data_IF_765477814079
#
_entry.id   IF_765477814079
#
_cell.length_a   1.000
_cell.length_b   1.000
_cell.length_c   1.000
_cell.angle_alpha   90.00
_cell.angle_beta   90.00
_cell.angle_gamma   90.00
#
_symmetry.space_group_name_H-M   'P 1'
#
loop_
_entity.id
_entity.type
_entity.pdbx_description
1 polymer ?
#
# COMPACT_ATOMS: atom_id res chain seq x y z
N UNK A 1 -42.13 -27.74 18.97
CA UNK A 1 -42.11 -25.91 18.45
C UNK A 1 -41.19 -25.20 19.35
N UNK A 2 -41.10 -24.76 20.62
CA UNK A 2 -40.80 -23.52 21.07
C UNK A 2 -39.84 -23.92 21.47
N UNK A 3 -38.67 -25.26 21.83
CA UNK A 3 -37.58 -25.48 22.08
C UNK A 3 -36.97 -25.38 20.44
N UNK A 4 -37.11 -25.62 19.31
CA UNK A 4 -36.65 -25.25 17.92
C UNK A 4 -36.23 -23.85 17.81
N UNK A 5 -37.23 -23.11 18.55
CA UNK A 5 -37.26 -21.65 17.85
C UNK A 5 -36.41 -20.97 19.29
N UNK A 6 -36.04 -21.54 19.94
CA UNK A 6 -34.72 -21.06 21.08
C UNK A 6 -33.85 -21.33 20.35
N UNK A 7 -33.68 -22.63 19.96
CA UNK A 7 -32.32 -23.22 19.52
C UNK A 7 -31.61 -21.98 18.09
N UNK A 8 -32.76 -21.88 17.13
CA UNK A 8 -32.43 -21.04 16.06
C UNK A 8 -32.30 -19.90 16.69
N UNK A 9 -33.05 -19.66 17.78
CA UNK A 9 -32.36 -17.82 18.09
C UNK A 9 -31.00 -17.96 18.75
N UNK A 10 -30.64 -18.55 19.43
CA UNK A 10 -29.30 -18.65 20.24
C UNK A 10 -28.66 -18.87 19.63
N UNK A 11 -28.74 -19.90 18.10
CA UNK A 11 -27.55 -19.64 16.30
C UNK A 11 -27.84 -18.35 16.07
N UNK A 12 -28.60 -17.71 15.71
CA UNK A 12 -28.84 -16.56 15.08
C UNK A 12 -27.69 -15.39 15.83
N UNK A 13 -27.93 -15.40 17.70
CA UNK A 13 -27.53 -14.33 18.34
C UNK A 13 -26.34 -14.74 18.36
N UNK A 14 -25.18 -16.11 18.28
CA UNK A 14 -24.04 -16.66 18.30
C UNK A 14 -23.81 -15.89 17.12
N UNK A 15 -24.40 -16.04 15.69
CA UNK A 15 -24.13 -15.47 14.12
C UNK A 15 -23.44 -14.32 14.23
N UNK A 16 -24.53 -13.47 15.38
CA UNK A 16 -24.76 -11.98 15.27
C UNK A 16 -23.40 -11.79 15.85
N UNK A 17 -23.11 -12.41 17.07
CA UNK A 17 -22.01 -11.58 18.29
C UNK A 17 -20.35 -12.21 17.32
N UNK A 18 -20.42 -13.45 16.36
CA UNK A 18 -19.23 -13.90 15.86
C UNK A 18 -18.99 -12.38 14.22
N UNK A 19 -20.08 -12.14 13.43
CA UNK A 19 -19.83 -11.33 12.76
C UNK A 19 -19.69 -9.55 13.58
N UNK A 20 -20.40 -9.30 14.42
CA UNK A 20 -20.06 -8.05 14.97
C UNK A 20 -18.04 -7.94 15.77
N UNK A 21 -17.87 -9.45 16.17
CA UNK A 21 -16.26 -9.19 16.44
C UNK A 21 -15.19 -9.17 15.15
N UNK A 22 -15.34 -10.04 14.22
CA UNK A 22 -15.24 -9.20 13.13
C UNK A 22 -15.16 -7.89 12.12
N UNK A 23 -16.17 -7.88 12.46
CA UNK A 23 -17.02 -6.29 11.91
C UNK A 23 -15.64 -5.19 12.89
N UNK A 24 -15.40 -5.47 13.70
CA UNK A 24 -15.14 -4.82 14.83
C UNK A 24 -13.49 -4.67 14.74
N UNK A 25 -12.85 -6.35 14.40
CA UNK A 25 -11.38 -6.68 14.41
C UNK A 25 -11.06 -6.26 13.04
N UNK A 26 -12.13 -6.02 11.93
CA UNK A 26 -11.51 -5.80 10.33
C UNK A 26 -11.41 -3.73 10.42
N UNK A 27 -12.51 -3.49 11.10
CA UNK A 27 -12.74 -1.90 11.27
C UNK A 27 -11.48 -1.12 11.81
N UNK A 28 -11.15 -1.76 13.12
CA UNK A 28 -9.92 -1.71 14.14
C UNK A 28 -8.46 -2.11 13.23
N UNK A 29 -8.71 -3.07 12.35
CA UNK A 29 -6.70 -2.94 12.00
C UNK A 29 -6.69 -1.81 10.55
N UNK A 30 -8.13 -1.76 9.83
CA UNK A 30 -8.27 -0.62 8.90
C UNK A 30 -7.94 0.56 9.94
N UNK A 31 -8.29 0.84 10.97
CA UNK A 31 -7.81 2.02 11.44
C UNK A 31 -6.96 2.96 11.91
N UNK A 32 -5.48 1.45 12.11
CA UNK A 32 -3.98 1.78 11.96
C UNK A 32 -3.82 2.63 10.88
N UNK A 33 -3.76 3.71 10.71
CA UNK A 33 -2.58 4.72 10.50
C UNK A 33 -1.31 4.06 11.00
N UNK A 34 -0.86 3.46 10.25
CA UNK A 34 0.53 2.95 10.48
C UNK A 34 1.48 4.61 10.15
N UNK A 35 1.77 5.14 11.11
CA UNK A 35 2.28 6.07 11.00
C UNK A 35 3.28 5.70 9.84
N UNK A 36 3.37 6.14 8.53
CA UNK A 36 4.74 5.44 7.71
C UNK A 36 5.97 5.64 8.39
N UNK A 37 6.26 4.99 8.79
CA UNK A 37 7.16 5.19 9.48
C UNK A 37 8.56 5.44 8.20
N UNK A 38 9.48 6.64 9.02
CA UNK A 38 10.66 7.55 8.14
C UNK A 38 11.14 6.11 7.05
N UNK A 39 11.15 5.77 6.41
CA UNK A 39 11.87 4.76 5.54
C UNK A 39 12.91 5.77 4.71
N UNK A 40 13.74 4.86 5.45
CA UNK A 40 15.89 5.68 4.85
C UNK A 40 15.49 5.50 3.36
N UNK A 41 14.33 4.72 2.48
CA UNK A 41 14.50 4.80 1.17
C UNK A 41 12.88 3.71 0.20
N UNK A 42 12.68 4.30 -0.57
CA UNK A 42 11.40 3.73 -1.23
C UNK A 42 11.83 3.00 -2.34
N UNK A 43 11.16 2.03 -2.36
CA UNK A 43 11.10 1.65 -4.07
C UNK A 43 10.37 1.47 -4.64
N UNK A 44 10.13 2.01 -5.73
CA UNK A 44 8.99 1.86 -7.09
C UNK A 44 9.03 1.42 -7.62
N UNK A 45 8.30 0.12 -8.01
CA UNK A 45 8.18 -0.80 -9.17
C UNK A 45 7.54 -0.49 -10.61
N UNK A 46 8.15 0.26 -11.85
CA UNK A 46 7.51 0.80 -12.46
C UNK A 46 7.01 0.24 -13.29
N UNK A 47 5.71 0.61 -13.94
CA UNK A 47 4.77 0.11 -14.68
C UNK A 47 3.11 0.40 -14.75
N UNK A 48 2.56 0.62 -13.82
CA UNK A 48 1.05 1.49 -13.35
C UNK A 48 1.22 3.08 -12.95
N UNK A 49 0.54 3.67 -13.63
CA UNK A 49 0.93 5.16 -13.66
C UNK A 49 0.19 5.79 -12.17
N UNK A 50 -0.49 4.29 -11.12
CA UNK A 50 -1.01 4.87 -10.19
C UNK A 50 -0.17 4.15 -8.85
N UNK A 51 0.56 3.52 -9.55
CA UNK A 51 1.87 3.13 -8.78
C UNK A 51 2.98 4.00 -8.12
N UNK A 52 3.22 4.70 -9.55
CA UNK A 52 3.83 5.98 -9.24
C UNK A 52 3.57 7.21 -8.66
N UNK A 53 2.64 7.39 -8.43
CA UNK A 53 1.55 8.34 -8.49
C UNK A 53 2.22 8.05 -6.85
N UNK A 54 1.55 7.16 -5.93
CA UNK A 54 1.56 6.72 -4.69
C UNK A 54 2.84 6.55 -3.84
N UNK A 55 4.23 5.96 -4.93
CA UNK A 55 5.54 5.92 -4.79
C UNK A 55 5.65 7.17 -4.39
N UNK A 56 5.09 8.02 -5.60
CA UNK A 56 5.69 9.73 -4.93
C UNK A 56 5.09 9.97 -3.92
N UNK A 57 3.53 9.61 -3.45
CA UNK A 57 3.29 10.42 -2.30
C UNK A 57 3.65 10.00 -1.15
N UNK A 58 3.98 8.01 -1.12
CA UNK A 58 4.30 8.01 0.26
C UNK A 58 6.01 8.53 0.39
N UNK A 59 7.28 8.87 -0.99
CA UNK A 59 8.27 9.29 -0.62
C UNK A 59 7.97 11.12 -0.21
N UNK A 60 6.72 11.41 -0.31
CA UNK A 60 6.95 12.71 0.08
C UNK A 60 6.88 12.79 1.24
N UNK A 61 5.68 12.35 2.04
CA UNK A 61 5.49 11.95 3.23
C UNK A 61 6.54 11.41 4.44
N UNK A 62 7.04 10.20 4.10
CA UNK A 62 7.77 9.70 4.17
C UNK A 62 9.36 10.42 4.85
N UNK A 63 9.61 11.40 4.12
CA UNK A 63 10.78 12.74 3.99
C UNK A 63 12.05 11.68 3.60
N UNK A 64 11.93 10.47 3.29
CA UNK A 64 12.54 9.77 2.91
C UNK A 64 14.14 10.23 1.54
N UNK A 65 15.23 9.10 1.51
CA UNK A 65 16.70 10.21 1.45
C UNK A 65 16.93 9.61 0.41
N UNK A 66 16.35 8.48 -0.37
CA UNK A 66 16.66 7.93 -1.39
C UNK A 66 14.94 7.08 -1.86
N UNK A 67 15.12 7.69 -3.11
CA UNK A 67 13.85 7.10 -3.91
C UNK A 67 14.56 6.15 -5.52
N UNK A 68 14.04 4.64 -5.32
CA UNK A 68 14.83 3.57 -6.07
C UNK A 68 13.99 3.50 -7.11
N UNK A 69 14.05 3.59 -8.38
CA UNK A 69 13.10 3.31 -9.47
C UNK A 69 13.11 2.35 -10.40
N UNK A 70 12.71 1.13 -10.82
CA UNK A 70 12.98 0.29 -11.53
C UNK A 70 11.60 -0.63 -12.29
N UNK A 71 11.64 -0.56 -13.52
CA UNK A 71 12.55 -0.56 -14.35
C UNK A 71 12.70 1.62 -14.84
N UNK A 72 13.34 2.34 -14.37
CA UNK A 72 13.24 3.68 -14.66
C UNK A 72 14.72 4.44 -16.00
N UNK A 73 14.61 5.56 -16.43
CA UNK A 73 15.51 6.51 -16.69
C UNK A 73 15.79 7.69 -16.83
N UNK A 74 16.28 8.60 -16.96
CA UNK A 74 15.98 9.92 -16.79
C UNK A 74 15.28 10.73 -17.40
N UNK A 75 14.61 10.41 -18.58
CA UNK A 75 13.92 10.80 -19.22
C UNK A 75 12.18 10.30 -18.80
N UNK A 76 12.26 9.19 -17.73
CA UNK A 76 11.44 8.94 -17.44
C UNK A 76 11.22 9.77 -16.04
N UNK A 77 12.24 10.13 -15.27
CA UNK A 77 12.15 10.99 -14.12
C UNK A 77 11.60 12.12 -14.21
N UNK A 78 12.18 13.12 -15.47
CA UNK A 78 11.74 14.11 -16.21
C UNK A 78 10.29 14.24 -16.23
N UNK A 79 9.64 13.24 -16.61
CA UNK A 79 7.95 13.01 -16.90
C UNK A 79 7.33 12.86 -15.72
N UNK A 80 8.01 12.31 -14.61
CA UNK A 80 7.53 12.05 -13.49
C UNK A 80 7.18 13.04 -12.79
N UNK A 81 8.85 14.06 -12.44
CA UNK A 81 8.62 14.90 -11.72
C UNK A 81 7.80 15.85 -12.13
N UNK A 82 7.53 16.11 -13.63
CA UNK A 82 6.31 17.37 -14.27
C UNK A 82 4.94 17.14 -14.50
N UNK A 83 4.89 15.36 -13.65
CA UNK A 83 3.21 15.43 -13.44
C UNK A 83 2.86 14.53 -12.22
N UNK A 84 4.01 14.95 -11.50
CA UNK A 84 3.90 15.02 -9.76
C UNK A 84 4.74 15.44 -8.62
N UNK A 85 5.44 16.18 -8.93
CA UNK A 85 6.53 17.05 -8.58
C UNK A 85 7.49 16.44 -8.23
N UNK A 86 8.88 17.57 -8.13
CA UNK A 86 9.76 16.66 -7.60
C UNK A 86 9.98 16.15 -6.74
N UNK A 87 10.50 15.08 -6.32
CA UNK A 87 11.30 14.80 -4.70
C UNK A 87 12.52 15.40 -4.54
N UNK A 88 12.55 15.46 -3.35
CA UNK A 88 13.52 16.26 -2.11
C UNK A 88 14.95 14.81 -1.89
N UNK A 89 14.15 13.34 -2.35
CA UNK A 89 15.49 12.14 -2.03
C UNK A 89 15.91 12.02 -3.37
N UNK A 90 17.16 11.92 -3.40
CA UNK A 90 18.31 11.44 -4.28
C UNK A 90 17.47 9.96 -5.21
N UNK A 91 17.12 10.00 -6.58
CA UNK A 91 16.97 9.28 -7.82
C UNK A 91 18.29 8.14 -7.58
N UNK A 92 17.36 6.70 -7.52
CA UNK A 92 18.48 5.84 -7.72
C UNK A 92 18.11 5.02 -8.95
N UNK A 93 18.34 4.93 -10.29
CA UNK A 93 17.42 4.12 -11.34
C UNK A 93 18.09 2.99 -11.55
N UNK A 94 17.70 2.14 -11.98
CA UNK A 94 17.49 0.88 -12.29
C UNK A 94 17.15 0.69 -13.90
N UNK A 95 17.45 0.31 -14.95
CA UNK A 95 17.24 0.69 -16.35
C UNK A 95 17.53 -0.67 -17.11
N UNK A 96 17.73 -1.67 -16.46
CA UNK A 96 17.50 -3.03 -17.01
C UNK A 96 17.06 -4.18 -16.41
N UNK A 97 15.95 -3.62 -16.05
CA UNK A 97 14.65 -5.10 -15.78
C UNK A 97 14.08 -4.81 -16.90
N UNK A 98 13.52 -6.04 -17.33
CA UNK A 98 12.62 -6.38 -18.13
C UNK A 98 11.58 -6.69 -17.88
N UNK A 99 11.67 -7.49 -16.54
CA UNK A 99 10.17 -8.19 -16.04
C UNK A 99 10.59 -7.79 -14.51
N UNK A 100 8.95 -7.85 -13.92
CA UNK A 100 9.16 -7.24 -12.69
C UNK A 100 9.81 -8.06 -11.94
N UNK A 101 10.13 -9.46 -12.25
CA UNK A 101 10.91 -10.67 -11.46
C UNK A 101 12.56 -9.51 -11.44
N UNK A 102 12.92 -9.73 -12.27
CA UNK A 102 14.56 -8.91 -12.21
C UNK A 102 14.00 -7.68 -11.09
N UNK A 103 13.38 -6.83 -11.20
CA UNK A 103 13.45 -5.84 -10.59
C UNK A 103 14.06 -6.17 -8.68
N UNK A 104 14.28 -7.46 -7.95
CA UNK A 104 14.31 -7.67 -6.78
C UNK A 104 15.31 -9.00 -6.67
N UNK A 105 16.43 -9.12 -7.80
CA UNK A 105 17.07 -9.61 -8.18
C UNK A 105 18.80 -9.27 -8.37
#
# INVERSE_FOLDING_TARGET
>A
MKRLFRIFFAILIIVGAVSLVEFLYFGLLGSKSNPHHAADTIFILNGASERIKKGYELAKESNADFVIISPADDSMIKDYEKQYEPLKAKYILENKARTTFENAY
#
